data_IF_278659966104
#
_entry.id   IF_278659966104
#
_cell.length_a   1.000
_cell.length_b   1.000
_cell.length_c   1.000
_cell.angle_alpha   90.00
_cell.angle_beta   90.00
_cell.angle_gamma   90.00
#
_symmetry.space_group_name_H-M   'P 1'
#
loop_
_entity.id
_entity.type
_entity.pdbx_description
1 polymer ?
#
# COMPACT_ATOMS: atom_id res chain seq x y z
N UNK A 1 -16.62 30.02 31.12
CA UNK A 1 -15.74 29.11 30.95
C UNK A 1 -15.76 27.95 30.16
N UNK A 2 -17.20 27.24 30.29
CA UNK A 2 -17.75 26.43 30.13
C UNK A 2 -17.73 25.95 28.48
N UNK A 3 -18.31 26.96 27.36
CA UNK A 3 -18.71 27.46 26.15
C UNK A 3 -17.30 26.73 25.46
N UNK A 4 -16.20 26.66 25.60
CA UNK A 4 -15.08 25.93 24.76
C UNK A 4 -14.17 24.90 24.78
N UNK A 5 -14.89 24.06 25.66
CA UNK A 5 -14.71 22.92 26.04
C UNK A 5 -15.48 21.38 24.74
N UNK A 6 -17.02 22.47 24.93
CA UNK A 6 -17.80 21.76 24.31
C UNK A 6 -17.98 21.85 22.43
N UNK A 7 -17.18 22.51 22.07
CA UNK A 7 -16.77 22.75 20.42
C UNK A 7 -15.79 22.16 20.11
N UNK A 8 -14.99 21.62 20.64
CA UNK A 8 -13.07 21.17 20.55
C UNK A 8 -13.75 19.66 19.91
N UNK A 9 -13.89 18.92 20.42
CA UNK A 9 -14.61 17.71 20.31
C UNK A 9 -15.27 17.08 18.75
N UNK A 10 -16.82 18.00 18.75
CA UNK A 10 -16.43 17.72 16.90
C UNK A 10 -15.51 18.37 15.88
N UNK A 11 -15.23 19.55 16.37
CA UNK A 11 -14.17 19.73 15.59
C UNK A 11 -13.12 19.11 15.33
N UNK A 12 -12.17 18.43 16.54
CA UNK A 12 -11.32 17.41 15.98
C UNK A 12 -11.83 16.27 15.49
N UNK A 13 -13.38 15.58 15.70
CA UNK A 13 -13.42 14.40 15.05
C UNK A 13 -13.79 14.82 13.25
N UNK A 14 -14.35 16.41 13.02
CA UNK A 14 -14.52 16.55 11.62
C UNK A 14 -13.24 16.49 10.74
N UNK A 15 -12.48 17.17 11.45
CA UNK A 15 -10.49 17.14 10.60
C UNK A 15 -10.56 15.44 10.86
N UNK A 16 -10.52 14.17 11.42
CA UNK A 16 -10.17 12.96 11.30
C UNK A 16 -10.70 13.09 10.25
N UNK A 17 -12.15 12.92 9.98
CA UNK A 17 -13.10 12.22 9.66
C UNK A 17 -12.52 12.89 7.79
N UNK A 18 -12.31 14.50 8.17
CA UNK A 18 -11.75 14.60 6.71
C UNK A 18 -10.44 14.54 6.17
N UNK A 19 -9.26 14.03 7.09
CA UNK A 19 -8.18 13.34 6.88
C UNK A 19 -8.63 11.69 6.35
N UNK A 20 -9.04 10.72 6.78
CA UNK A 20 -9.76 9.59 6.39
C UNK A 20 -10.27 9.57 4.70
N UNK A 21 -11.10 10.62 5.04
CA UNK A 21 -11.74 10.59 3.46
C UNK A 21 -10.65 11.16 2.42
N UNK A 22 -9.81 12.13 2.72
CA UNK A 22 -8.61 12.49 1.32
C UNK A 22 -8.02 11.16 1.13
N UNK A 23 -7.22 10.96 2.63
CA UNK A 23 -6.64 9.82 2.01
C UNK A 23 -6.77 8.58 1.22
N UNK A 24 -8.34 7.90 1.65
CA UNK A 24 -8.59 7.01 1.03
C UNK A 24 -9.27 7.54 -0.33
N UNK A 25 -9.38 8.99 -1.01
CA UNK A 25 -9.32 9.86 -2.11
C UNK A 25 -8.11 9.60 -2.56
N UNK A 26 -7.06 9.32 -2.38
CA UNK A 26 -5.08 9.35 -2.16
C UNK A 26 -5.14 8.04 -2.82
N UNK A 27 -5.27 7.15 -2.38
CA UNK A 27 -5.54 5.78 -2.29
C UNK A 27 -5.97 5.46 -3.64
N UNK A 28 -7.32 5.44 -4.20
CA UNK A 28 -7.83 5.24 -5.03
C UNK A 28 -7.52 5.99 -6.34
N UNK A 29 -6.93 7.02 -6.09
CA UNK A 29 -5.73 7.78 -6.96
C UNK A 29 -4.46 6.89 -7.66
N UNK A 30 -3.46 6.62 -6.70
CA UNK A 30 -2.82 5.39 -6.23
C UNK A 30 -2.94 4.30 -7.38
N UNK A 31 -3.87 4.00 -7.12
CA UNK A 31 -4.18 2.60 -7.89
C UNK A 31 -5.05 3.18 -9.19
N UNK A 32 -5.30 3.66 -9.95
CA UNK A 32 -5.72 4.91 -11.21
C UNK A 32 -4.15 4.94 -11.70
N UNK A 33 -3.05 5.52 -11.12
CA UNK A 33 -1.93 5.94 -11.51
C UNK A 33 -0.63 4.91 -11.64
N UNK A 34 -1.15 3.61 -10.79
CA UNK A 34 -0.64 2.39 -10.80
C UNK A 34 -1.03 1.65 -12.53
N UNK A 35 -2.70 1.51 -12.59
CA UNK A 35 -2.61 1.05 -14.01
C UNK A 35 -2.46 1.85 -15.33
N UNK A 36 -2.20 3.16 -15.00
CA UNK A 36 -2.02 4.17 -15.83
C UNK A 36 -0.01 3.77 -16.20
N UNK A 37 0.46 3.81 -15.21
CA UNK A 37 1.51 3.52 -15.09
C UNK A 37 1.94 1.87 -16.11
N UNK A 38 1.76 0.97 -15.87
CA UNK A 38 1.14 -0.41 -16.66
C UNK A 38 0.92 -0.09 -18.11
N UNK A 39 -0.08 0.60 -18.38
CA UNK A 39 -0.22 0.60 -19.82
C UNK A 39 0.53 1.71 -20.47
N UNK A 40 1.51 2.20 -20.22
CA UNK A 40 2.42 3.16 -20.71
C UNK A 40 3.85 2.22 -20.89
N UNK A 41 4.21 0.85 -20.71
CA UNK A 41 4.93 0.40 -20.58
C UNK A 41 4.64 -0.34 -22.22
N UNK A 42 6.37 -0.33 -22.67
CA UNK A 42 6.55 -1.33 -23.85
C UNK A 42 6.17 -2.81 -23.68
N UNK A 43 6.02 -3.00 -22.05
CA UNK A 43 6.13 -4.74 -21.64
C UNK A 43 5.29 -3.90 -20.31
N UNK A 44 3.75 -4.67 -20.10
CA UNK A 44 3.01 -4.50 -19.09
C UNK A 44 3.51 -5.06 -17.55
N UNK A 45 4.03 -4.05 -16.76
CA UNK A 45 4.64 -4.34 -15.51
C UNK A 45 4.35 -3.11 -14.59
N UNK A 46 4.15 -3.66 -13.16
CA UNK A 46 4.41 -2.29 -12.41
C UNK A 46 5.74 -2.07 -11.86
N UNK A 47 5.48 -0.67 -11.10
CA UNK A 47 6.70 0.18 -10.58
C UNK A 47 6.97 -1.18 -9.26
N UNK A 48 8.16 -1.20 -9.23
CA UNK A 48 9.35 -1.77 -7.76
C UNK A 48 8.87 -0.44 -6.56
N UNK A 49 8.81 -0.99 -5.37
CA UNK A 49 8.97 -0.39 -4.28
C UNK A 49 10.26 0.57 -4.89
N UNK A 50 9.42 1.79 -3.79
CA UNK A 50 10.39 2.92 -3.61
C UNK A 50 12.30 2.56 -3.47
N UNK A 51 12.78 3.16 -4.20
CA UNK A 51 14.40 3.20 -3.63
C UNK A 51 14.90 3.83 -2.27
N UNK A 52 13.97 4.51 -1.65
CA UNK A 52 14.53 5.21 -0.82
C UNK A 52 14.20 6.94 -0.90
N UNK A 53 14.15 7.20 -2.04
CA UNK A 53 13.64 8.97 -2.74
C UNK A 53 12.87 8.87 -3.56
N UNK A 54 11.70 8.01 -3.33
CA UNK A 54 10.83 7.89 -4.33
C UNK A 54 11.08 7.66 -5.92
N UNK A 55 12.09 7.24 -6.63
CA UNK A 55 11.77 6.23 -7.15
C UNK A 55 11.79 4.87 -7.19
N UNK A 56 11.60 4.34 -8.21
CA UNK A 56 11.72 2.79 -8.18
C UNK A 56 12.86 2.02 -7.98
N UNK A 57 12.63 1.22 -6.90
CA UNK A 57 13.82 0.17 -6.53
C UNK A 57 14.01 -0.94 -7.52
N UNK A 58 15.46 -1.68 -7.22
CA UNK A 58 16.49 -1.97 -8.36
C UNK A 58 15.67 -3.65 -8.99
N UNK A 59 16.11 -4.12 -10.16
CA UNK A 59 15.45 -5.34 -10.42
C UNK A 59 16.43 -6.20 -10.43
N UNK A 60 15.70 -7.28 -10.97
CA UNK A 60 16.82 -8.60 -10.63
C UNK A 60 17.40 -8.97 -12.10
N UNK A 61 18.20 -9.87 -12.36
CA UNK A 61 18.51 -9.86 -13.87
C UNK A 61 17.46 -10.92 -14.76
N UNK A 62 15.98 -11.27 -14.47
CA UNK A 62 14.99 -11.23 -15.24
C UNK A 62 13.87 -10.18 -15.19
N UNK A 63 14.52 -8.74 -14.40
CA UNK A 63 13.36 -7.85 -15.21
C UNK A 63 12.64 -7.78 -14.00
N UNK A 64 12.71 -8.59 -12.55
CA UNK A 64 11.76 -8.59 -12.02
C UNK A 64 12.62 -7.86 -10.25
N UNK A 65 11.28 -7.25 -9.72
CA UNK A 65 11.83 -6.50 -8.62
C UNK A 65 12.78 -7.49 -7.40
N UNK A 66 13.59 -6.46 -6.92
CA UNK A 66 14.38 -7.63 -5.87
C UNK A 66 13.49 -7.44 -5.00
N UNK A 67 12.91 -6.08 -4.12
CA UNK A 67 11.85 -6.21 -3.34
C UNK A 67 10.92 -6.02 -3.59
N UNK A 68 9.70 -6.60 -3.58
CA UNK A 68 8.27 -6.55 -3.40
C UNK A 68 7.36 -5.85 -2.30
N UNK A 69 8.08 -5.41 -1.33
CA UNK A 69 7.71 -4.41 -0.53
C UNK A 69 8.22 -3.44 -0.02
N UNK A 70 7.72 -2.14 0.16
CA UNK A 70 8.76 -1.02 0.64
C UNK A 70 7.52 0.35 0.39
N UNK A 71 8.74 1.50 0.38
CA UNK A 71 7.85 2.42 0.24
C UNK A 71 6.85 3.00 -1.40
N UNK A 72 5.88 3.42 -1.17
CA UNK A 72 5.67 3.67 -2.66
C UNK A 72 6.49 4.51 -3.87
N UNK A 73 6.46 3.98 -4.79
CA UNK A 73 7.75 5.03 -5.90
C UNK A 73 7.29 6.52 -6.29
N UNK A 74 6.63 7.15 -5.69
CA UNK A 74 5.74 8.16 -5.77
C UNK A 74 6.36 9.48 -6.63
N UNK A 75 7.50 9.70 -6.88
CA UNK A 75 8.42 10.36 -8.08
C UNK A 75 7.97 9.62 -9.26
N UNK A 76 8.33 8.51 -9.22
CA UNK A 76 8.23 7.76 -10.38
C UNK A 76 6.78 7.63 -11.15
N UNK A 77 5.69 7.77 -9.94
CA UNK A 77 4.65 7.62 -10.43
C UNK A 77 4.01 8.55 -10.49
N UNK A 78 4.79 9.84 -10.25
CA UNK A 78 4.36 11.82 -10.46
C UNK A 78 3.45 12.14 -9.26
N UNK A 79 3.48 11.48 -8.00
CA UNK A 79 2.27 11.26 -6.99
C UNK A 79 3.12 12.49 -5.86
N UNK A 80 2.42 13.30 -4.78
CA UNK A 80 2.47 13.73 -3.48
C UNK A 80 3.57 12.96 -2.44
N UNK A 81 2.75 11.35 -2.76
CA UNK A 81 3.36 10.19 -1.57
C UNK A 81 3.23 10.07 -0.14
N UNK A 82 2.54 11.00 0.03
CA UNK A 82 1.88 11.19 1.88
C UNK A 82 0.72 11.21 1.93
N UNK A 83 0.17 10.95 2.95
CA UNK A 83 -1.13 10.77 3.26
C UNK A 83 -1.35 11.80 3.55
N UNK A 84 -2.68 12.33 4.34
CA UNK A 84 -3.24 13.31 4.95
C UNK A 84 -2.63 13.78 6.44
N UNK A 85 -1.73 12.79 7.09
CA UNK A 85 -1.25 12.93 8.15
C UNK A 85 0.56 13.40 8.02
N UNK A 86 0.71 13.16 6.79
CA UNK A 86 2.18 13.52 6.15
C UNK A 86 3.46 12.28 6.25
N UNK A 87 2.35 11.17 6.29
CA UNK A 87 3.43 9.64 6.36
C UNK A 87 3.57 9.12 5.04
N UNK A 88 4.26 8.61 4.93
CA UNK A 88 4.68 7.97 3.30
C UNK A 88 3.64 6.30 3.27
N UNK A 89 3.22 6.21 1.93
CA UNK A 89 2.70 5.45 1.81
C UNK A 89 3.59 3.97 1.66
N UNK A 90 3.22 2.79 2.39
CA UNK A 90 3.27 1.27 2.16
C UNK A 90 3.08 0.80 0.73
N UNK A 91 3.76 0.56 0.69
CA UNK A 91 3.17 -0.44 -1.13
C UNK A 91 3.74 -1.86 -1.30
N UNK A 92 3.21 -2.50 -1.81
CA UNK A 92 3.49 -3.99 -1.49
C UNK A 92 3.04 -4.37 -3.28
N UNK A 93 3.84 -5.51 -4.08
CA UNK A 93 3.53 -5.96 -5.28
C UNK A 93 3.70 -7.07 -5.57
N UNK A 94 2.79 -7.94 -5.84
CA UNK A 94 3.62 -9.26 -6.90
C UNK A 94 4.37 -9.52 -7.46
N UNK A 95 5.66 -10.21 -7.31
CA UNK A 95 6.69 -10.17 -8.29
C UNK A 95 6.19 -9.99 -9.71
N UNK A 96 5.54 -11.29 -10.40
CA UNK A 96 5.21 -11.54 -11.34
C UNK A 96 4.72 -10.30 -12.19
N UNK A 97 3.74 -9.31 -11.41
CA UNK A 97 3.45 -7.93 -12.17
C UNK A 97 4.46 -7.02 -12.31
N UNK A 98 5.92 -7.07 -12.12
CA UNK A 98 6.55 -5.87 -11.81
C UNK A 98 7.65 -6.88 -13.59
N UNK A 99 7.87 -7.69 -13.82
CA UNK A 99 8.55 -8.11 -15.32
C UNK A 99 8.37 -7.04 -15.92
N UNK A 100 9.60 -6.18 -16.63
CA UNK A 100 9.65 -4.97 -17.93
C UNK A 100 10.55 -6.06 -18.94
N UNK A 101 11.30 -7.75 -18.28
CA UNK A 101 10.96 -8.20 -19.83
C UNK A 101 10.12 -8.84 -20.55
N UNK A 102 9.27 -9.49 -19.68
CA UNK A 102 8.34 -10.58 -20.55
C UNK A 102 6.59 -9.70 -20.46
N UNK A 103 6.91 -8.87 -19.68
CA UNK A 103 5.76 -8.25 -18.86
C UNK A 103 4.21 -9.46 -18.57
N UNK A 104 3.57 -8.58 -17.71
CA UNK A 104 2.56 -9.57 -16.83
C UNK A 104 1.65 -9.57 -18.60
N UNK A 105 0.50 -10.97 -18.20
CA UNK A 105 -0.62 -11.47 -19.23
C UNK A 105 -1.79 -11.58 -18.32
N UNK A 106 -2.38 -11.91 -19.25
CA UNK A 106 -4.02 -12.64 -18.57
C UNK A 106 -3.87 -13.66 -17.90
N UNK A 107 -2.94 -14.61 -17.66
CA UNK A 107 -3.22 -15.27 -16.66
C UNK A 107 -2.21 -15.05 -15.62
N UNK A 108 -1.50 -14.16 -15.28
CA UNK A 108 -0.69 -13.61 -14.17
C UNK A 108 -1.44 -13.47 -13.27
N UNK A 109 -1.02 -14.67 -12.04
CA UNK A 109 -1.55 -14.46 -10.92
C UNK A 109 -1.52 -13.82 -9.12
N UNK A 110 -1.59 -13.23 -8.85
CA UNK A 110 -1.48 -12.51 -7.48
C UNK A 110 -1.05 -13.06 -6.56
N UNK A 111 0.02 -12.91 -5.65
CA UNK A 111 0.38 -13.56 -4.45
C UNK A 111 -0.20 -13.18 -3.04
N UNK A 112 -0.62 -11.96 -2.89
CA UNK A 112 -0.74 -10.80 -1.67
C UNK A 112 -1.89 -11.42 -1.16
N UNK A 113 -2.28 -11.49 -0.17
CA UNK A 113 -3.31 -11.46 0.86
C UNK A 113 -3.39 -10.37 1.96
N UNK A 114 -4.99 -10.27 2.24
CA UNK A 114 -5.50 -9.19 2.96
C UNK A 114 -6.19 -10.31 3.83
N UNK A 115 -5.67 -10.21 5.67
CA UNK A 115 -6.89 -10.38 6.16
C UNK A 115 -7.41 -10.05 7.45
N UNK A 116 -8.37 -9.95 8.05
CA UNK A 116 -8.85 -9.14 9.36
C UNK A 116 -8.43 -9.42 10.46
N UNK A 117 -7.83 -10.88 11.18
CA UNK A 117 -7.18 -11.04 12.05
C UNK A 117 -5.58 -11.19 11.78
N UNK A 118 -4.87 -10.83 12.41
CA UNK A 118 -3.12 -11.00 12.54
C UNK A 118 -3.01 -12.55 13.23
N UNK A 119 -3.63 -12.85 14.24
CA UNK A 119 -2.86 -14.18 15.36
C UNK A 119 -3.15 -15.20 14.27
N UNK A 120 -3.79 -15.07 13.43
CA UNK A 120 -3.96 -16.79 13.03
C UNK A 120 -4.33 -16.33 11.12
N UNK A 121 -3.59 -15.33 11.06
CA UNK A 121 -4.37 -14.78 8.85
C UNK A 121 -5.59 -15.24 8.98
N UNK A 122 -6.57 -15.37 9.67
CA UNK A 122 -7.45 -15.95 9.09
C UNK A 122 -8.78 -14.67 8.66
N UNK A 123 -10.00 -14.72 8.46
CA UNK A 123 -11.20 -13.83 7.87
C UNK A 123 -10.22 -13.29 6.85
N UNK A 124 -10.09 -13.66 5.20
CA UNK A 124 -9.54 -13.52 4.12
C UNK A 124 -10.61 -12.70 3.41
N UNK A 125 -9.78 -11.16 3.25
CA UNK A 125 -10.76 -10.04 2.52
C UNK A 125 -10.16 -10.44 1.02
N UNK A 126 -8.77 -10.75 1.14
CA UNK A 126 -8.03 -10.94 -0.44
C UNK A 126 -7.20 -12.07 -0.29
N UNK A 127 -7.25 -13.08 -1.35
CA UNK A 127 -6.08 -14.21 -1.13
C UNK A 127 -4.91 -14.41 -2.11
N UNK A 128 -5.26 -13.40 -3.56
CA UNK A 128 -4.69 -13.45 -4.69
C UNK A 128 -4.33 -11.69 -5.23
N UNK A 129 -3.79 -11.01 -4.46
CA UNK A 129 -3.76 -9.54 -4.85
C UNK A 129 -2.53 -9.15 -5.65
N UNK A 130 -2.96 -8.23 -6.40
CA UNK A 130 -1.48 -8.22 -7.05
C UNK A 130 -0.98 -6.99 -6.63
N UNK A 131 -1.62 -5.90 -5.65
CA UNK A 131 -0.98 -4.41 -5.14
C UNK A 131 -1.97 -4.81 -4.03
N UNK A 132 -0.87 -4.13 -2.90
CA UNK A 132 -1.24 -3.61 -1.58
C UNK A 132 -0.81 -2.15 -1.09
N UNK A 133 -1.60 -1.14 -1.21
CA UNK A 133 -1.36 0.60 -0.61
C UNK A 133 -1.40 0.28 1.43
N UNK A 134 -1.04 1.08 1.79
CA UNK A 134 -1.26 1.00 3.12
C UNK A 134 -0.84 2.13 3.61
N UNK A 135 -1.82 3.17 4.01
CA UNK A 135 -1.37 4.49 4.92
C UNK A 135 -1.33 3.77 6.45
N UNK A 136 -0.48 4.23 6.92
CA UNK A 136 -0.17 4.32 8.75
C UNK A 136 -1.33 5.17 9.40
N UNK A 137 -2.17 5.98 8.74
CA UNK A 137 -3.39 6.21 9.57
C UNK A 137 -2.71 8.07 10.31
N UNK A 138 -3.85 8.17 11.19
CA UNK A 138 -3.06 9.30 12.11
C UNK A 138 -2.10 9.19 13.34
N UNK A 139 -2.02 7.54 13.85
CA UNK A 139 -1.00 7.16 14.78
C UNK A 139 0.90 7.02 14.34
N UNK A 140 0.59 7.08 12.75
CA UNK A 140 1.83 6.58 11.95
C UNK A 140 2.93 5.60 12.38
N UNK A 141 2.42 4.61 12.74
CA UNK A 141 3.64 3.69 13.33
C UNK A 141 3.85 2.73 12.73
N UNK A 142 5.12 2.16 12.35
CA UNK A 142 5.77 2.20 11.02
C UNK A 142 5.78 3.10 9.92
N UNK A 143 4.94 4.03 9.69
CA UNK A 143 5.68 4.68 8.97
C UNK A 143 6.66 5.97 8.69
N UNK A 144 7.21 6.02 7.22
CA UNK A 144 8.43 6.99 7.45
C UNK A 144 7.79 8.29 7.10
N UNK A 145 7.87 9.31 7.59
CA UNK A 145 7.71 10.76 7.51
C UNK A 145 7.96 11.06 6.39
N UNK A 146 7.33 12.34 5.59
CA UNK A 146 7.82 13.09 4.54
C UNK A 146 9.32 13.61 4.95
N UNK A 147 9.44 13.32 5.73
CA UNK A 147 10.83 14.92 6.09
C UNK A 147 12.18 13.62 6.33
N UNK A 148 11.95 12.64 6.22
CA UNK A 148 12.61 11.46 6.70
C UNK A 148 12.79 11.10 7.69
N UNK A 149 12.64 10.25 8.22
CA UNK A 149 12.80 10.11 10.09
C UNK A 149 12.53 8.43 10.23
N UNK A 150 12.73 7.86 10.77
CA UNK A 150 13.47 6.32 10.91
C UNK A 150 12.04 5.96 11.93
N UNK A 151 11.26 4.87 10.65
CA UNK A 151 9.74 4.90 11.34
C UNK A 151 9.75 4.29 13.01
N UNK A 152 8.70 3.93 13.94
CA UNK A 152 8.96 3.61 14.52
C UNK A 152 9.17 2.38 14.74
N UNK A 153 9.94 1.45 15.81
CA UNK A 153 10.50 0.24 15.71
C UNK A 153 9.23 -0.91 15.94
N UNK A 154 9.73 -1.64 15.41
CA UNK A 154 8.84 -2.98 14.98
C UNK A 154 8.33 -3.25 16.81
N UNK A 155 8.72 -3.68 17.33
CA UNK A 155 8.84 -4.00 19.21
C UNK A 155 7.75 -2.91 19.65
N UNK A 156 7.60 -1.57 19.23
CA UNK A 156 6.39 -0.58 19.34
C UNK A 156 4.80 -0.61 18.49
N UNK A 157 5.31 -1.30 18.04
CA UNK A 157 3.72 -1.20 17.05
C UNK A 157 3.29 -2.35 17.67
N UNK A 158 1.63 -2.41 17.34
CA UNK A 158 0.68 -3.07 18.03
C UNK A 158 0.50 -4.77 16.52
N UNK A 159 0.81 -5.30 17.28
CA UNK A 159 1.07 -6.66 16.60
C UNK A 159 -0.71 -7.24 15.03
N UNK A 160 -1.75 -6.20 15.18
CA UNK A 160 -2.26 -5.98 13.94
C UNK A 160 -1.64 -4.53 13.02
N UNK A 161 -1.30 -3.88 12.95
CA UNK A 161 -0.18 -2.62 12.47
C UNK A 161 1.35 -3.10 11.92
N UNK A 162 2.00 -3.99 12.91
CA UNK A 162 3.34 -4.68 12.51
C UNK A 162 3.44 -5.51 11.30
N UNK A 163 1.88 -6.54 10.88
CA UNK A 163 2.01 -6.75 9.69
C UNK A 163 1.70 -5.95 8.34
N UNK A 164 1.81 -4.91 8.58
CA UNK A 164 1.46 -3.63 7.73
C UNK A 164 2.90 -2.81 6.76
N UNK A 165 3.85 -3.02 8.23
CA UNK A 165 4.96 -2.32 7.97
C UNK A 165 5.77 -2.92 6.90
N UNK A 166 6.49 -1.43 5.75
CA UNK A 166 6.80 -1.49 5.28
C UNK A 166 8.07 -2.71 5.01
N UNK A 167 8.85 -3.50 5.95
CA UNK A 167 9.57 -3.88 6.17
C UNK A 167 9.15 -5.44 6.08
N UNK A 168 9.96 -6.57 5.70
CA UNK A 168 9.33 -7.55 5.67
C UNK A 168 9.30 -8.02 7.46
N UNK A 169 8.73 -8.67 8.14
CA UNK A 169 8.06 -9.22 9.50
C UNK A 169 8.19 -10.34 9.43
N UNK A 170 8.72 -10.36 11.11
CA UNK A 170 8.92 -11.37 11.72
C UNK A 170 7.49 -12.13 12.37
N UNK A 171 6.54 -12.37 12.15
CA UNK A 171 5.03 -12.12 12.33
C UNK A 171 4.70 -13.73 12.17
N UNK A 172 3.52 -14.12 12.64
CA UNK A 172 3.06 -15.77 12.54
C UNK A 172 2.26 -15.25 10.78
N UNK A 173 2.50 -14.46 10.08
CA UNK A 173 1.62 -14.42 9.02
C UNK A 173 2.65 -14.27 7.87
N UNK A 174 2.91 -14.85 6.79
CA UNK A 174 3.91 -14.89 5.94
C UNK A 174 3.95 -12.92 5.81
N UNK A 175 5.50 -12.75 4.97
CA UNK A 175 5.46 -11.47 4.31
C UNK A 175 4.39 -10.92 3.29
N UNK A 176 3.79 -11.80 2.61
CA UNK A 176 2.55 -11.18 1.58
C UNK A 176 1.24 -11.55 2.35
N UNK A 177 1.11 -11.55 3.59
CA UNK A 177 0.21 -10.96 4.26
C UNK A 177 -0.06 -9.78 4.74
N UNK A 178 -1.26 -9.01 4.58
CA UNK A 178 -1.66 -8.12 5.43
C UNK A 178 -2.83 -7.73 6.19
N UNK A 179 -3.13 -6.83 7.17
CA UNK A 179 -4.31 -6.95 7.74
C UNK A 179 -4.70 -5.12 7.64
N UNK A 180 -6.34 -5.67 7.20
CA UNK A 180 -7.13 -4.58 7.37
C UNK A 180 -8.71 -4.84 8.26
N UNK A 181 -8.86 -3.97 8.92
CA UNK A 181 -10.02 -4.08 9.95
C UNK A 181 -10.60 -3.03 10.63
N UNK A 182 -11.42 -2.81 11.17
CA UNK A 182 -12.12 -1.57 11.66
C UNK A 182 -11.25 -0.96 12.63
N UNK A 183 -11.07 0.51 12.18
CA UNK A 183 -10.58 1.44 13.50
C UNK A 183 -9.80 0.85 14.73
N UNK A 184 -9.31 1.18 15.31
CA UNK A 184 -9.17 0.56 17.35
C UNK A 184 -8.21 1.05 17.63
N UNK A 185 -7.95 0.97 19.22
CA UNK A 185 -6.68 1.90 19.82
C UNK A 185 -5.51 1.16 19.60
N UNK A 186 -5.76 -0.37 18.89
CA UNK A 186 -4.50 -0.77 18.17
C UNK A 186 -4.16 -0.80 17.03
N UNK A 187 -5.32 -0.45 16.04
CA UNK A 187 -5.25 -0.47 14.56
C UNK A 187 -6.02 0.90 14.04
N UNK A 188 -5.25 1.49 13.12
CA UNK A 188 -5.35 2.79 12.74
C UNK A 188 -5.38 2.95 10.79
N UNK A 189 -4.37 1.95 10.17
CA UNK A 189 -3.85 2.13 9.10
C UNK A 189 -5.56 1.78 8.27
N UNK A 190 -4.81 2.55 6.88
CA UNK A 190 -6.05 2.47 5.71
C UNK A 190 -5.44 1.41 4.80
N UNK A 191 -6.27 0.06 3.94
CA UNK A 191 -5.62 -0.16 3.11
C UNK A 191 -6.04 -0.64 2.41
N UNK A 192 -5.36 -0.22 0.87
CA UNK A 192 -6.41 -0.87 -0.17
C UNK A 192 -5.62 -1.86 -1.29
N UNK A 193 -6.06 -2.47 -2.46
CA UNK A 193 -5.63 -3.53 -2.93
C UNK A 193 -6.18 -3.67 -4.58
N UNK A 194 -5.04 -4.23 -4.95
CA UNK A 194 -5.33 -4.03 -6.49
C UNK A 194 -5.62 -5.82 -6.76
N UNK A 195 -6.83 -6.05 -7.30
CA UNK A 195 -7.04 -7.65 -7.65
C UNK A 195 -5.95 -7.71 -9.11
N UNK A 196 -5.64 -8.70 -9.12
CA UNK A 196 -5.46 -8.87 -10.81
C UNK A 196 -5.88 -8.82 -12.04
N UNK A 197 -7.37 -9.28 -12.00
CA UNK A 197 -8.53 -9.02 -13.12
C UNK A 197 -8.47 -7.79 -13.09
N UNK A 198 -8.76 -6.81 -12.09
CA UNK A 198 -8.71 -5.64 -12.09
C UNK A 198 -7.81 -4.80 -12.99
N UNK A 199 -6.32 -5.03 -12.70
CA UNK A 199 -5.55 -4.44 -13.51
C UNK A 199 -5.77 -4.92 -15.21
N UNK A 200 -5.58 -6.39 -15.50
CA UNK A 200 -5.55 -7.36 -16.48
C UNK A 200 -6.89 -6.73 -17.41
N UNK A 201 -8.12 -7.05 -17.20
CA UNK A 201 -9.13 -6.05 -17.92
C UNK A 201 -9.08 -4.65 -18.15
N UNK A 202 -8.06 -3.95 -17.53
CA UNK A 202 -8.08 -2.32 -18.11
C UNK A 202 -6.34 -2.25 -18.80
N UNK A 203 -5.71 -2.97 -18.65
CA UNK A 203 -4.25 -3.07 -19.29
C UNK A 203 -4.10 -3.88 -20.59
N UNK A 204 -4.69 -5.03 -20.36
CA UNK A 204 -4.53 -6.12 -21.53
C UNK A 204 -6.16 -5.96 -21.96
N UNK A 205 -6.65 -5.17 -22.91
CA UNK A 205 -8.19 -5.19 -23.08
C UNK A 205 -8.28 -6.60 -24.34
N UNK A 206 -9.60 -7.15 -24.11
CA UNK A 206 -9.25 -8.83 -25.21
C UNK A 206 -8.27 -9.34 -24.88
N UNK A 207 -7.55 -9.38 -23.92
CA UNK A 207 -6.41 -10.67 -22.96
C UNK A 207 -5.13 -10.38 -23.92
N UNK A 208 -5.13 -8.81 -24.77
CA UNK A 208 -3.39 -9.11 -25.30
C UNK A 208 -3.00 -7.81 -24.41
N UNK A 209 -1.94 -8.04 -24.20
CA UNK A 209 -1.36 -7.11 -23.07
C UNK A 209 -0.19 -6.22 -23.88
N UNK A 210 0.31 -5.38 -23.63
CA UNK A 210 0.83 -4.42 -24.50
C UNK A 210 2.71 -5.26 -24.13
#
# INVERSE_FOLDING_TARGET
TILIGGLAVPLSAQIQARRIAETRADMRAIEEVLIGFAMRQTKAHLPCPDDGNGNEGTRDGDGKCLQTRGGLPWRALGLKGEDAWGNRYTYAVTKNFTDDGDGFNSATAGDLKVSQIYSNCTGSLLNNGAVVVISHGPNGRGAQNKNGGTPLAPGNVPLDERQNLPTANAGTCSDKNFVSQAPSQNFDDLVAWLHPNGIISRVCPGGVCP
#
